data_IF_922482145378
#
_entry.id   IF_922482145378
#
_cell.length_a   1.000
_cell.length_b   1.000
_cell.length_c   1.000
_cell.angle_alpha   90.00
_cell.angle_beta   90.00
_cell.angle_gamma   90.00
#
_symmetry.space_group_name_H-M   'P 1'
#
loop_
_entity.id
_entity.type
_entity.pdbx_description
1 polymer ?
#
# COMPACT_ATOMS: atom_id res chain seq x y z
N UNK A 1 29.50 -6.64 -7.71
CA UNK A 1 28.90 -6.37 -6.40
C UNK A 1 28.56 -7.11 -5.28
N UNK A 2 29.15 -7.19 -3.85
CA UNK A 2 29.36 -7.85 -3.59
C UNK A 2 27.93 -8.13 -1.96
N UNK A 3 27.80 -9.33 -1.96
CA UNK A 3 26.60 -9.63 -1.21
C UNK A 3 27.33 -9.44 0.08
N UNK A 4 26.80 -9.21 1.35
CA UNK A 4 27.27 -8.98 2.76
C UNK A 4 25.71 -9.55 3.38
N UNK A 5 26.20 -10.71 4.62
CA UNK A 5 25.63 -10.98 5.91
C UNK A 5 24.84 -9.93 6.51
N UNK A 6 23.89 -10.05 6.52
CA UNK A 6 22.70 -9.06 7.84
C UNK A 6 22.41 -10.09 8.63
N UNK A 7 22.64 -10.07 10.01
CA UNK A 7 21.81 -10.89 11.16
C UNK A 7 20.81 -10.25 11.90
N UNK A 8 19.63 -10.19 11.06
CA UNK A 8 18.55 -9.43 11.47
C UNK A 8 17.74 -9.95 12.94
N UNK A 9 17.83 -11.06 13.37
CA UNK A 9 16.97 -11.33 14.73
C UNK A 9 17.73 -12.56 15.22
N UNK A 10 17.54 -12.54 16.25
CA UNK A 10 18.21 -14.03 16.95
C UNK A 10 17.25 -15.09 16.94
N UNK A 11 15.96 -14.79 16.56
CA UNK A 11 14.45 -15.83 16.74
C UNK A 11 14.80 -16.90 15.55
N UNK A 12 14.84 -16.12 14.56
CA UNK A 12 15.10 -17.11 12.95
C UNK A 12 16.52 -16.85 13.10
N UNK A 13 16.52 -18.81 12.43
CA UNK A 13 17.82 -19.10 11.97
C UNK A 13 17.95 -18.86 10.59
N UNK A 14 17.30 -18.07 9.77
CA UNK A 14 17.92 -17.70 9.13
C UNK A 14 18.73 -16.60 8.35
N UNK A 15 19.27 -16.13 7.50
CA UNK A 15 20.16 -15.25 7.30
C UNK A 15 19.89 -14.59 5.97
N UNK A 16 19.97 -12.94 6.14
CA UNK A 16 19.56 -12.20 4.88
C UNK A 16 20.76 -12.07 4.29
N UNK A 17 21.33 -12.16 3.17
CA UNK A 17 22.18 -11.91 2.34
C UNK A 17 21.80 -10.14 2.08
N UNK A 18 22.37 -9.18 1.92
CA UNK A 18 22.05 -8.01 1.14
C UNK A 18 23.25 -7.42 0.46
N UNK A 19 22.83 -6.24 -0.30
CA UNK A 19 24.09 -5.51 -1.43
C UNK A 19 24.68 -4.93 -0.59
N UNK A 20 26.23 -5.45 -0.71
CA UNK A 20 27.49 -4.57 0.44
C UNK A 20 27.43 -3.10 0.18
N UNK A 21 26.84 -2.01 -0.72
CA UNK A 21 26.84 -1.03 -0.93
C UNK A 21 26.05 -0.43 0.21
N UNK A 22 24.63 -1.14 0.60
CA UNK A 22 23.78 -1.04 0.83
C UNK A 22 23.87 -1.36 3.04
N UNK A 23 24.56 -2.10 3.25
CA UNK A 23 24.58 -2.70 4.42
C UNK A 23 24.55 -1.72 5.48
N UNK A 24 25.56 -0.81 5.61
CA UNK A 24 26.01 0.11 6.75
C UNK A 24 24.62 1.16 6.58
N UNK A 25 23.78 1.34 5.72
CA UNK A 25 23.05 2.48 5.66
C UNK A 25 21.71 1.60 6.11
N UNK A 26 21.41 0.08 5.96
CA UNK A 26 20.52 -0.26 6.22
C UNK A 26 20.45 -0.72 7.89
N UNK A 27 21.39 -0.66 8.58
CA UNK A 27 21.96 -0.76 10.34
C UNK A 27 21.26 0.26 11.16
N UNK A 28 21.95 1.46 9.99
CA UNK A 28 21.68 2.96 10.63
C UNK A 28 19.92 3.10 10.60
N UNK A 29 19.42 2.73 9.33
CA UNK A 29 18.07 3.57 9.02
C UNK A 29 17.48 2.60 10.54
N UNK A 30 17.66 1.44 10.61
CA UNK A 30 16.94 0.05 11.16
C UNK A 30 17.25 0.68 12.87
N UNK A 31 17.94 1.11 13.23
CA UNK A 31 18.42 2.14 14.60
C UNK A 31 17.31 3.06 14.68
N UNK A 32 17.68 3.90 13.57
CA UNK A 32 16.48 4.92 13.48
C UNK A 32 15.30 4.59 14.05
N UNK A 33 14.62 3.93 13.22
CA UNK A 33 13.38 3.72 13.08
C UNK A 33 13.32 2.56 14.29
N UNK A 34 14.26 1.94 14.97
CA UNK A 34 13.75 1.67 16.35
C UNK A 34 13.54 2.43 17.42
N UNK A 35 14.50 3.60 16.98
CA UNK A 35 14.31 4.88 17.98
C UNK A 35 12.55 5.59 17.80
N UNK A 36 12.64 5.80 16.25
CA UNK A 36 11.37 6.59 16.41
C UNK A 36 10.01 5.41 16.87
N UNK A 37 9.74 4.20 16.79
CA UNK A 37 9.17 3.44 17.37
C UNK A 37 8.73 3.09 18.57
N UNK A 38 9.99 3.26 19.42
CA UNK A 38 9.93 3.47 20.81
C UNK A 38 9.87 5.09 21.66
N UNK A 39 10.17 6.08 20.54
CA UNK A 39 9.38 7.13 20.86
C UNK A 39 7.58 7.32 20.36
N UNK A 40 6.89 5.95 19.64
CA UNK A 40 5.54 6.10 19.43
C UNK A 40 5.15 7.16 18.15
N UNK A 41 6.07 7.17 17.45
CA UNK A 41 5.88 8.12 16.48
C UNK A 41 5.68 7.44 15.13
N UNK A 42 5.60 5.97 15.19
CA UNK A 42 5.42 5.41 14.01
C UNK A 42 4.00 4.15 14.28
N UNK A 43 3.20 4.94 14.10
CA UNK A 43 1.47 3.94 14.44
C UNK A 43 1.86 2.68 13.86
N UNK A 44 1.58 1.52 14.53
CA UNK A 44 1.78 0.30 14.27
C UNK A 44 0.17 -0.22 13.59
N UNK A 45 -0.94 0.41 13.54
CA UNK A 45 -2.22 0.15 13.15
C UNK A 45 -2.60 1.22 12.33
N UNK A 46 -3.22 1.14 11.24
CA UNK A 46 -3.91 2.11 10.22
C UNK A 46 -5.03 2.43 10.76
N UNK A 47 -5.64 4.26 10.80
CA UNK A 47 -7.05 4.17 11.35
C UNK A 47 -8.15 4.43 10.40
N UNK A 48 -8.97 4.09 10.87
CA UNK A 48 -10.21 4.23 10.03
C UNK A 48 -10.04 5.63 8.81
N UNK A 49 -10.20 6.37 10.11
CA UNK A 49 -10.02 7.83 9.18
C UNK A 49 -9.24 8.58 9.94
N UNK A 50 -8.65 9.72 9.48
CA UNK A 50 -7.36 10.32 9.98
C UNK A 50 -7.63 11.58 10.68
N UNK A 51 -9.21 12.11 10.66
CA UNK A 51 -9.30 13.20 11.12
C UNK A 51 -11.31 13.22 11.44
N UNK A 52 -11.17 13.68 12.87
CA UNK A 52 -12.76 13.48 13.01
C UNK A 52 -14.12 14.67 11.98
N UNK A 53 -13.55 15.65 12.07
CA UNK A 53 -13.89 16.64 11.52
C UNK A 53 -14.42 16.57 9.92
N UNK A 54 -13.13 15.70 8.96
CA UNK A 54 -13.31 14.86 7.51
C UNK A 54 -14.47 14.33 7.61
N UNK A 55 -14.27 12.79 8.69
CA UNK A 55 -15.30 12.29 8.74
C UNK A 55 -16.91 12.77 8.70
N UNK A 56 -17.41 13.72 10.06
CA UNK A 56 -17.95 14.34 9.83
C UNK A 56 -18.82 14.55 8.43
N UNK A 57 -18.01 15.77 8.06
CA UNK A 57 -17.95 16.20 6.99
C UNK A 57 -18.64 15.31 5.93
N UNK A 58 -18.00 14.28 5.57
CA UNK A 58 -17.94 13.26 4.69
C UNK A 58 -19.59 12.21 4.89
N UNK A 59 -20.20 12.19 6.09
CA UNK A 59 -21.42 11.77 6.31
C UNK A 59 -22.73 12.47 6.28
N UNK A 60 -22.41 14.15 6.74
CA UNK A 60 -23.41 15.39 6.23
C UNK A 60 -23.14 15.54 4.39
N UNK A 61 -22.25 15.31 3.59
CA UNK A 61 -22.67 15.60 2.64
C UNK A 61 -23.66 15.00 1.75
N UNK A 62 -24.46 15.38 1.06
CA UNK A 62 -25.83 15.18 0.16
C UNK A 62 -24.94 13.90 -0.91
N UNK A 63 -26.29 12.45 -1.07
CA UNK A 63 -25.57 11.51 -1.69
C UNK A 63 -26.51 11.74 -2.94
N UNK A 64 -26.50 11.32 -3.80
CA UNK A 64 -27.21 10.78 -4.90
C UNK A 64 -27.95 9.58 -5.14
N UNK A 65 -28.23 8.51 -5.98
CA UNK A 65 -28.97 7.09 -6.19
C UNK A 65 -27.76 6.14 -5.66
N UNK A 66 -26.75 6.51 -6.31
CA UNK A 66 -25.58 5.78 -6.19
C UNK A 66 -24.60 5.76 -4.91
N UNK A 67 -24.84 6.83 -3.78
CA UNK A 67 -24.44 6.97 -2.62
C UNK A 67 -23.55 8.26 -3.18
N UNK A 68 -22.69 8.47 -4.55
CA UNK A 68 -22.05 9.57 -4.79
C UNK A 68 -22.40 10.36 -4.34
N UNK A 69 -21.39 11.31 -4.22
CA UNK A 69 -21.41 12.59 -3.57
C UNK A 69 -21.84 13.46 -4.93
N UNK A 70 -23.18 14.99 -4.44
CA UNK A 70 -23.43 15.43 -5.55
C UNK A 70 -22.19 16.20 -5.64
N UNK A 71 -22.23 16.72 -7.32
CA UNK A 71 -21.40 17.67 -7.81
C UNK A 71 -21.65 19.10 -7.33
N UNK A 72 -20.77 19.59 -7.17
CA UNK A 72 -20.85 21.54 -6.64
C UNK A 72 -21.01 22.23 -7.74
N UNK A 73 -20.44 21.82 -9.18
CA UNK A 73 -20.58 22.58 -10.17
C UNK A 73 -21.41 21.67 -10.65
N UNK A 74 -22.37 22.46 -11.84
CA UNK A 74 -23.20 22.09 -12.88
C UNK A 74 -22.04 21.96 -14.31
N UNK A 75 -21.06 21.12 -14.05
CA UNK A 75 -20.10 20.86 -15.23
C UNK A 75 -20.38 19.69 -16.10
N UNK A 76 -20.78 19.69 -17.09
CA UNK A 76 -21.33 18.21 -18.19
C UNK A 76 -21.26 17.12 -17.64
N UNK A 77 -22.28 16.32 -18.19
CA UNK A 77 -21.91 14.84 -18.01
C UNK A 77 -20.40 14.28 -18.56
N UNK A 78 -19.39 14.39 -17.53
CA UNK A 78 -18.41 13.38 -18.07
C UNK A 78 -18.70 12.19 -17.83
N UNK A 79 -19.23 11.62 -19.25
CA UNK A 79 -19.76 10.07 -19.69
C UNK A 79 -18.98 9.21 -18.39
N UNK A 80 -19.62 8.39 -17.78
CA UNK A 80 -18.98 7.28 -16.99
C UNK A 80 -18.05 6.35 -17.51
N UNK A 81 -16.59 6.31 -17.63
CA UNK A 81 -15.97 5.49 -17.78
C UNK A 81 -14.49 6.06 -16.61
N UNK A 82 -15.39 4.82 -15.49
CA UNK A 82 -14.17 4.13 -14.81
C UNK A 82 -13.21 3.30 -15.27
N UNK A 83 -12.99 3.52 -16.52
CA UNK A 83 -12.06 3.60 -17.08
C UNK A 83 -10.60 4.03 -17.71
N UNK A 84 -9.68 4.00 -17.07
CA UNK A 84 -8.06 4.96 -17.63
C UNK A 84 -7.38 4.20 -16.48
N UNK A 85 -7.39 3.04 -16.02
CA UNK A 85 -5.55 2.02 -16.27
C UNK A 85 -4.95 3.34 -17.57
N UNK A 86 -3.84 3.17 -17.18
CA UNK A 86 -2.63 3.37 -17.97
C UNK A 86 -1.43 2.32 -17.24
N UNK A 87 -0.44 1.88 -18.04
CA UNK A 87 -0.18 1.42 -19.71
C UNK A 87 -0.19 -0.12 -19.80
N UNK A 88 -0.37 -0.43 -21.50
CA UNK A 88 -0.78 -1.67 -21.66
C UNK A 88 0.68 -2.36 -21.52
N UNK A 89 0.65 -3.66 -21.26
CA UNK A 89 1.53 -4.65 -22.04
C UNK A 89 0.70 -5.84 -21.82
N UNK A 90 0.31 -6.49 -23.24
CA UNK A 90 -0.01 -7.69 -23.56
C UNK A 90 0.96 -8.53 -23.22
N UNK A 91 0.13 -9.58 -22.15
CA UNK A 91 0.95 -11.11 -22.25
C UNK A 91 -0.44 -11.86 -22.15
N UNK A 92 -0.86 -12.40 -22.93
CA UNK A 92 -1.69 -13.44 -23.35
C UNK A 92 -1.29 -14.71 -22.63
N UNK A 93 -1.47 -15.25 -21.19
CA UNK A 93 -1.01 -16.73 -21.03
C UNK A 93 -2.32 -17.40 -20.58
N UNK A 94 -2.94 -18.47 -21.68
CA UNK A 94 -3.42 -19.41 -21.12
C UNK A 94 -3.66 -19.95 -19.79
N UNK A 95 -5.69 -19.89 -19.94
CA UNK A 95 -6.98 -20.54 -19.17
C UNK A 95 -5.64 -22.29 -18.70
N UNK A 96 -5.91 -22.21 -17.12
CA UNK A 96 -6.14 -23.91 -16.98
C UNK A 96 -7.35 -24.20 -16.00
N UNK A 97 -8.69 -24.23 -16.69
CA UNK A 97 -9.37 -24.94 -15.61
C UNK A 97 -9.28 -26.64 -14.77
N UNK A 98 -9.71 -26.66 -13.71
CA UNK A 98 -9.11 -27.40 -13.08
C UNK A 98 -10.52 -28.44 -12.35
N UNK A 99 -11.20 -29.05 -13.36
CA UNK A 99 -11.99 -30.11 -13.40
C UNK A 99 -11.35 -31.52 -14.38
N UNK A 100 -11.74 -32.64 -13.78
CA UNK A 100 -11.29 -34.22 -14.11
C UNK A 100 -9.42 -34.09 -15.04
N UNK A 101 -9.04 -35.37 -14.58
CA UNK A 101 -9.61 -36.68 -14.44
C UNK A 101 -8.46 -37.53 -13.10
N UNK A 102 -9.26 -38.43 -12.54
CA UNK A 102 -8.46 -39.96 -11.92
C UNK A 102 -6.85 -39.78 -12.31
#
# INVERSE_FOLDING_TARGET
MGIVQLRLDVKTYHVIFVNSRQYERILKRRAARQKMLAEGRLSKKRQKYLYESRHIHALRRSRGEEGRFKASTPTTPLTSTCDRGAPGIVKEEAVADPLEIC
#
